data_IF_410232397402
#
_entry.id   IF_410232397402
#
_cell.length_a   1.000
_cell.length_b   1.000
_cell.length_c   1.000
_cell.angle_alpha   90.00
_cell.angle_beta   90.00
_cell.angle_gamma   90.00
#
_symmetry.space_group_name_H-M   'P 1'
#
loop_
_entity.id
_entity.type
_entity.pdbx_description
1 polymer ?
#
# COMPACT_ATOMS: atom_id res chain seq x y z
N UNK A 1 -10.85 -26.70 34.82
CA UNK A 1 -9.68 -25.66 33.66
C UNK A 1 -9.35 -24.61 33.77
N UNK A 2 -8.50 -24.64 33.37
CA UNK A 2 -7.29 -23.64 34.08
C UNK A 2 -7.46 -22.26 32.78
N UNK A 3 -8.10 -21.61 32.87
CA UNK A 3 -7.97 -20.59 32.64
C UNK A 3 -6.98 -19.17 32.00
N UNK A 4 -6.28 -19.77 30.94
CA UNK A 4 -4.78 -19.00 30.77
C UNK A 4 -5.49 -17.53 30.21
N UNK A 5 -5.02 -16.72 31.19
CA UNK A 5 -5.20 -15.17 30.85
C UNK A 5 -4.08 -14.75 29.77
N UNK A 6 -4.50 -14.38 28.52
CA UNK A 6 -3.97 -13.54 27.54
C UNK A 6 -3.30 -12.32 28.14
N UNK A 7 -1.75 -12.30 27.82
CA UNK A 7 -0.94 -11.56 27.78
C UNK A 7 -1.06 -10.34 26.71
N UNK A 8 -1.70 -9.09 26.89
CA UNK A 8 -2.19 -8.11 25.57
C UNK A 8 -0.63 -7.30 24.85
N UNK A 9 0.70 -7.92 25.81
CA UNK A 9 1.79 -7.33 25.37
C UNK A 9 2.13 -8.33 23.89
N UNK A 10 1.73 -9.20 24.03
CA UNK A 10 1.31 -10.57 23.10
C UNK A 10 1.04 -10.47 21.07
N UNK A 11 0.36 -9.54 21.71
CA UNK A 11 -1.10 -8.98 20.60
C UNK A 11 -0.50 -7.75 19.63
N UNK A 12 0.12 -7.24 19.42
CA UNK A 12 1.38 -6.87 18.56
C UNK A 12 2.69 -7.13 18.31
N UNK A 13 3.19 -7.95 17.45
CA UNK A 13 4.57 -8.32 17.34
C UNK A 13 5.09 -7.34 15.93
N UNK A 14 6.75 -7.34 16.09
CA UNK A 14 7.22 -6.94 14.64
C UNK A 14 8.55 -8.20 14.71
N UNK A 15 8.15 -8.50 13.11
CA UNK A 15 9.59 -9.22 13.11
C UNK A 15 9.75 -9.06 11.69
N UNK A 16 11.38 -8.96 11.64
CA UNK A 16 12.36 -8.71 10.60
C UNK A 16 11.98 -9.83 9.50
N UNK A 17 11.73 -8.58 8.02
CA UNK A 17 11.11 -9.55 6.51
C UNK A 17 10.14 -9.79 6.79
N UNK A 18 9.08 -9.65 7.71
CA UNK A 18 7.46 -9.86 7.88
C UNK A 18 6.65 -8.62 7.72
N UNK A 19 5.92 -8.14 6.19
CA UNK A 19 5.46 -6.83 6.43
C UNK A 19 6.57 -5.60 6.33
N UNK A 20 7.61 -6.21 6.09
CA UNK A 20 8.51 -4.92 6.41
C UNK A 20 9.58 -4.47 7.33
N UNK A 21 9.22 -5.55 8.53
CA UNK A 21 9.75 -5.40 9.38
C UNK A 21 8.28 -4.56 11.08
N UNK A 22 7.40 -4.23 10.23
CA UNK A 22 6.38 -3.03 11.09
C UNK A 22 5.51 -4.03 11.73
N UNK A 23 4.89 -2.96 12.79
CA UNK A 23 4.15 -3.87 13.80
C UNK A 23 2.96 -4.50 13.57
N UNK A 24 2.41 -5.72 13.85
CA UNK A 24 1.07 -6.37 13.18
C UNK A 24 1.06 -6.60 14.27
N UNK A 25 -0.70 -7.14 13.98
CA UNK A 25 -1.53 -8.26 14.66
C UNK A 25 -0.85 -9.16 14.99
N UNK A 26 -0.86 -10.03 16.24
CA UNK A 26 -0.01 -11.50 16.30
C UNK A 26 -0.68 -12.04 15.14
N UNK A 27 -0.61 -13.33 14.61
CA UNK A 27 -1.27 -14.33 14.03
C UNK A 27 -1.43 -13.82 12.83
N UNK A 28 -1.56 -12.90 12.68
CA UNK A 28 -2.06 -12.29 11.08
C UNK A 28 -0.83 -11.79 10.38
N UNK A 29 -0.89 -11.07 9.31
CA UNK A 29 0.05 -10.43 8.66
C UNK A 29 -0.54 -8.78 8.55
N UNK A 30 -1.66 -8.67 9.47
CA UNK A 30 -2.20 -6.83 9.49
C UNK A 30 -1.38 -5.88 10.39
N UNK A 31 -1.14 -5.19 9.51
CA UNK A 31 -0.39 -3.87 9.72
C UNK A 31 -0.88 -2.89 11.09
N UNK A 32 -0.28 -2.99 12.09
CA UNK A 32 -0.64 -1.48 12.84
C UNK A 32 -1.41 -0.19 11.76
N UNK A 33 -0.33 -0.08 11.50
CA UNK A 33 -0.61 1.04 10.34
C UNK A 33 -2.36 0.86 9.44
N UNK A 34 -2.43 -0.27 9.03
CA UNK A 34 -3.55 -0.64 8.16
C UNK A 34 -4.83 0.01 9.00
N UNK A 35 -4.84 -0.89 10.14
CA UNK A 35 -5.76 -0.49 11.53
C UNK A 35 -5.87 0.69 11.67
N UNK A 36 -4.76 2.05 11.57
CA UNK A 36 -5.16 3.38 12.01
C UNK A 36 -5.61 4.20 10.70
N UNK A 37 -5.38 3.92 9.72
CA UNK A 37 -5.50 3.84 7.78
C UNK A 37 -7.12 4.36 8.20
N UNK A 38 -7.42 2.87 8.60
CA UNK A 38 -9.04 2.66 8.66
C UNK A 38 -9.92 3.80 9.63
N UNK A 39 -9.15 3.40 10.35
CA UNK A 39 -9.71 4.36 11.86
C UNK A 39 -9.35 5.97 12.04
N UNK A 40 -8.69 6.43 11.21
CA UNK A 40 -8.63 7.98 10.64
C UNK A 40 -9.22 8.42 9.57
N UNK A 41 -9.97 7.21 8.75
CA UNK A 41 -10.76 7.62 7.86
C UNK A 41 -12.12 7.21 8.76
N UNK A 42 -12.35 7.51 10.05
CA UNK A 42 -13.44 7.09 10.55
C UNK A 42 -14.22 6.07 10.38
N UNK A 43 -13.54 5.21 10.42
CA UNK A 43 -14.10 3.58 10.51
C UNK A 43 -14.38 3.37 12.35
N UNK A 44 -15.08 2.72 12.59
CA UNK A 44 -15.81 2.55 14.20
C UNK A 44 -15.20 0.99 14.10
N UNK A 45 -14.93 0.74 15.49
CA UNK A 45 -14.11 -0.84 15.79
C UNK A 45 -14.56 -1.70 15.25
N UNK A 46 -16.06 -1.49 15.61
CA UNK A 46 -17.26 -2.43 14.80
C UNK A 46 -17.56 -2.71 13.71
N UNK A 47 -17.52 -1.82 12.77
CA UNK A 47 -17.02 -1.74 11.32
C UNK A 47 -15.53 -2.02 10.67
N UNK A 48 -14.51 -1.99 10.93
CA UNK A 48 -12.97 -2.29 10.85
C UNK A 48 -13.51 -4.33 11.33
N UNK A 49 -13.92 -4.30 12.54
CA UNK A 49 -13.78 -5.81 12.79
C UNK A 49 -15.19 -6.89 11.63
N UNK A 50 -15.56 -6.05 11.21
CA UNK A 50 -16.84 -6.38 9.93
C UNK A 50 -16.51 -6.72 8.76
N UNK A 51 -15.51 -5.51 8.50
CA UNK A 51 -14.64 -5.77 7.09
C UNK A 51 -13.21 -6.89 7.13
N UNK A 52 -12.60 -7.21 8.72
CA UNK A 52 -11.69 -7.96 8.88
C UNK A 52 -12.01 -9.03 9.91
N UNK A 53 -12.74 -10.18 9.82
CA UNK A 53 -13.95 -11.28 10.60
C UNK A 53 -12.97 -12.32 11.19
N UNK A 54 -11.70 -12.20 10.51
CA UNK A 54 -10.88 -12.72 11.00
C UNK A 54 -9.89 -12.34 12.18
N UNK A 55 -9.50 -11.33 12.90
CA UNK A 55 -9.90 -10.29 14.25
C UNK A 55 -10.67 -10.21 15.10
N UNK A 56 -10.41 -10.39 15.77
CA UNK A 56 -11.43 -9.58 17.24
C UNK A 56 -11.17 -8.62 17.90
N UNK A 57 -11.71 -8.39 18.87
CA UNK A 57 -11.98 -6.86 19.01
C UNK A 57 -10.67 -6.42 20.36
N UNK A 58 -10.24 -7.59 20.40
CA UNK A 58 -9.13 -7.19 22.23
C UNK A 58 -8.01 -6.80 21.07
N UNK A 59 -7.93 -7.64 19.63
CA UNK A 59 -6.04 -7.26 18.76
C UNK A 59 -6.52 -6.04 18.46
N UNK A 60 -7.96 -5.71 17.49
CA UNK A 60 -7.95 -4.66 17.30
C UNK A 60 -7.68 -2.92 18.47
N UNK A 61 -8.46 -3.49 19.22
CA UNK A 61 -8.00 -2.39 20.24
C UNK A 61 -6.60 -2.45 20.90
N UNK A 62 -5.93 -3.88 20.70
CA UNK A 62 -4.30 -3.37 20.92
C UNK A 62 -3.52 -2.58 20.19
N UNK A 63 -4.18 -3.12 18.66
CA UNK A 63 -3.70 -1.83 17.91
C UNK A 63 -3.70 -0.55 17.39
N UNK A 64 -4.98 -0.27 18.05
CA UNK A 64 -5.20 1.52 17.97
C UNK A 64 -4.48 1.55 19.33
N UNK A 65 -4.40 0.88 20.45
CA UNK A 65 -3.45 1.34 21.67
C UNK A 65 -1.79 1.76 21.42
N UNK A 66 -1.10 0.64 20.44
CA UNK A 66 0.12 0.62 20.07
C UNK A 66 -0.11 2.12 19.19
N UNK A 67 -0.86 2.39 18.20
CA UNK A 67 -0.94 3.36 17.46
C UNK A 67 -0.92 5.10 18.40
N UNK A 68 -2.18 4.82 19.10
CA UNK A 68 -2.31 5.99 20.15
C UNK A 68 -0.73 6.13 20.87
N UNK A 69 -0.22 5.17 21.28
CA UNK A 69 1.08 5.11 22.23
C UNK A 69 2.16 5.63 21.24
N UNK A 70 2.44 5.16 19.54
CA UNK A 70 3.66 5.45 19.09
C UNK A 70 3.03 6.70 18.04
N UNK A 71 1.71 7.29 18.00
CA UNK A 71 1.35 7.90 16.74
C UNK A 71 1.79 8.91 15.79
N UNK A 72 2.73 9.52 16.60
CA UNK A 72 3.94 10.18 15.27
C UNK A 72 4.64 9.34 14.49
N UNK A 73 4.97 8.30 15.28
CA UNK A 73 5.85 7.31 13.88
C UNK A 73 5.12 6.61 13.39
N UNK A 74 3.75 6.30 13.61
CA UNK A 74 2.85 5.41 12.43
C UNK A 74 2.14 6.90 11.70
N UNK A 75 1.69 7.63 12.09
CA UNK A 75 1.50 9.00 11.44
C UNK A 75 2.67 9.27 10.44
N UNK A 76 3.78 9.37 10.43
CA UNK A 76 4.76 9.64 9.63
C UNK A 76 4.81 8.58 8.49
N UNK A 77 4.68 7.18 8.87
CA UNK A 77 4.99 6.28 8.10
C UNK A 77 3.31 5.97 7.13
N UNK A 78 2.32 6.61 7.38
CA UNK A 78 1.17 6.46 6.89
C UNK A 78 1.44 7.68 5.61
N UNK A 79 1.72 8.32 6.11
CA UNK A 79 2.26 9.63 4.96
C UNK A 79 3.08 9.10 4.21
N UNK A 80 4.51 8.75 4.49
CA UNK A 80 5.06 8.17 3.32
C UNK A 80 4.57 7.26 2.51
N UNK A 81 3.36 6.36 3.04
CA UNK A 81 2.83 5.33 2.52
C UNK A 81 2.39 6.01 1.01
N UNK A 82 1.23 7.19 1.30
CA UNK A 82 0.70 7.71 0.38
C UNK A 82 1.24 8.64 -0.38
N UNK A 83 2.26 8.88 0.07
CA UNK A 83 2.95 9.87 -0.63
C UNK A 83 4.33 8.59 -1.79
N UNK A 84 4.47 7.94 -1.32
CA UNK A 84 4.93 6.59 -2.45
C UNK A 84 3.88 5.92 -3.51
N UNK A 85 2.49 5.69 -3.13
CA UNK A 85 1.22 5.67 -4.15
C UNK A 85 1.35 6.80 -4.90
N UNK A 86 0.94 8.11 -4.53
CA UNK A 86 1.00 9.08 -5.77
C UNK A 86 1.65 9.11 -6.42
N UNK A 87 3.10 8.97 -5.65
CA UNK A 87 4.50 8.99 -6.70
C UNK A 87 4.25 7.68 -8.11
N UNK A 88 4.07 6.78 -7.61
CA UNK A 88 4.25 5.65 -8.49
C UNK A 88 2.29 5.30 -9.56
N UNK A 89 1.48 6.04 -9.00
CA UNK A 89 -0.10 6.29 -9.87
C UNK A 89 0.40 6.85 -10.72
N UNK A 90 1.17 8.17 -10.66
CA UNK A 90 1.83 9.50 -11.39
C UNK A 90 3.01 9.14 -12.74
N UNK A 91 3.77 8.09 -11.91
CA UNK A 91 4.67 7.40 -12.68
C UNK A 91 3.94 6.83 -13.61
N UNK A 92 3.20 5.80 -13.39
CA UNK A 92 2.63 4.71 -14.28
C UNK A 92 1.35 5.32 -15.44
N UNK A 93 1.16 6.63 -15.01
CA UNK A 93 0.25 7.25 -15.80
C UNK A 93 0.96 7.57 -16.87
N UNK A 94 1.99 8.51 -16.63
CA UNK A 94 2.98 9.41 -17.51
C UNK A 94 3.87 8.19 -18.18
N UNK A 95 3.70 6.98 -18.15
CA UNK A 95 4.28 5.82 -18.88
C UNK A 95 3.54 5.81 -20.30
N UNK A 96 1.92 5.62 -19.65
CA UNK A 96 0.59 4.84 -20.04
C UNK A 96 0.39 6.30 -21.07
N UNK A 97 0.56 7.64 -21.07
CA UNK A 97 0.50 8.27 -22.26
C UNK A 97 1.44 8.49 -22.90
N UNK A 98 3.14 8.26 -22.75
CA UNK A 98 4.03 8.35 -23.37
C UNK A 98 3.93 6.90 -24.23
N UNK A 99 3.00 6.01 -24.13
CA UNK A 99 2.87 4.94 -24.95
C UNK A 99 2.10 4.93 -25.95
N UNK A 100 0.71 5.67 -25.46
CA UNK A 100 -0.74 6.05 -26.56
C UNK A 100 -0.06 7.03 -27.23
N UNK A 101 1.00 8.51 -26.86
CA UNK A 101 1.65 9.06 -27.82
C UNK A 101 2.19 8.60 -28.81
N UNK A 102 2.75 7.73 -28.74
CA UNK A 102 3.90 6.77 -29.39
C UNK A 102 2.93 6.24 -30.20
N UNK A 103 1.89 5.74 -29.81
CA UNK A 103 1.41 4.69 -31.18
C UNK A 103 -0.01 5.87 -31.87
N UNK A 104 -0.25 6.92 -31.25
CA UNK A 104 -0.91 8.01 -32.14
C UNK A 104 -0.11 8.39 -33.16
N UNK A 105 0.96 9.22 -33.17
CA UNK A 105 1.83 9.80 -33.75
C UNK A 105 2.59 8.69 -34.79
N UNK A 106 2.56 7.59 -34.75
CA UNK A 106 3.09 6.61 -35.52
C UNK A 106 2.22 5.88 -36.83
N UNK A 107 1.35 6.57 -37.22
CA UNK A 107 0.63 5.95 -39.09
C UNK A 107 1.35 6.21 -39.92
N UNK A 108 2.20 7.82 -39.71
CA UNK A 108 2.83 8.60 -40.77
C UNK A 108 4.26 8.56 -41.08
N UNK A 109 4.87 7.96 -40.11
CA UNK A 109 6.59 8.17 -40.46
C UNK A 109 6.88 6.46 -40.94
N UNK A 110 6.42 5.41 -41.38
CA UNK A 110 6.77 4.34 -41.66
C UNK A 110 6.03 4.31 -43.40
N UNK A 111 6.12 5.80 -44.39
CA UNK A 111 6.04 5.45 -45.53
C UNK A 111 6.82 6.54 -46.71
N UNK A 112 8.07 6.62 -46.09
CA UNK A 112 9.26 7.64 -47.21
C UNK A 112 10.55 6.26 -46.86
N UNK A 113 10.27 5.12 -47.44
CA UNK A 113 11.77 4.24 -47.48
C UNK A 113 11.34 4.20 -49.22
N UNK A 114 12.30 4.56 -49.75
CA UNK A 114 12.43 4.31 -51.51
C UNK A 114 11.81 5.15 -52.41
N UNK A 115 12.67 5.87 -53.00
CA UNK A 115 13.30 6.29 -54.36
C UNK A 115 14.56 6.42 -54.03
N UNK A 116 15.41 5.38 -54.33
CA UNK A 116 16.69 5.62 -54.56
C UNK A 116 17.12 6.98 -55.44
N UNK A 117 18.13 7.75 -55.01
CA UNK A 117 19.02 8.73 -56.18
C UNK A 117 19.58 7.55 -57.27
N UNK A 118 19.34 7.13 -58.30
CA UNK A 118 20.40 6.86 -59.50
C UNK A 118 20.25 7.89 -60.81
N UNK A 119 21.38 8.75 -60.12
CA UNK A 119 22.44 9.30 -61.40
C UNK A 119 22.86 7.80 -61.85
N UNK A 120 22.82 8.28 -63.34
CA UNK A 120 23.76 7.32 -64.18
C UNK A 120 23.30 7.18 -65.43
N UNK A 121 23.02 7.84 -66.96
CA UNK A 121 23.52 7.70 -67.91
C UNK A 121 23.10 8.86 -68.71
#
# INVERSE_FOLDING_TARGET
MSTTLTDIGTLIVSTPGICGGRPRITGTRMSVMSIAIDYNAGMTVEEILQEFPHLNLGQIYAALTYYHVNKFSIDQEITAYYEECDRLEKEQLNSLLASALKTKINPLLYKNKGVKDSSKN
#
